data_IF_221483511979
#
_entry.id   IF_221483511979
#
_cell.length_a   1.000
_cell.length_b   1.000
_cell.length_c   1.000
_cell.angle_alpha   90.00
_cell.angle_beta   90.00
_cell.angle_gamma   90.00
#
_symmetry.space_group_name_H-M   'P 1'
#
loop_
_entity.id
_entity.type
_entity.pdbx_description
1 polymer ?
#
# COMPACT_ATOMS: atom_id res chain seq x y z
N UNK A 1 -4.79 -26.14 -16.84
CA UNK A 1 -4.65 -25.46 -16.65
C UNK A 1 -4.14 -24.16 -16.70
N UNK A 2 -4.05 -24.52 -16.45
CA UNK A 2 -3.88 -23.69 -17.00
C UNK A 2 -3.83 -22.79 -16.46
N UNK A 3 -2.95 -21.96 -16.45
CA UNK A 3 -3.09 -20.65 -16.63
C UNK A 3 -3.74 -19.94 -15.65
N UNK A 4 -4.47 -20.69 -14.93
CA UNK A 4 -4.90 -19.82 -14.09
C UNK A 4 -4.03 -19.35 -12.74
N UNK A 5 -3.08 -20.08 -12.61
CA UNK A 5 -2.32 -19.76 -11.74
C UNK A 5 -1.72 -18.97 -11.50
N UNK A 6 -1.23 -18.37 -12.94
CA UNK A 6 -0.66 -16.60 -12.87
C UNK A 6 -1.80 -15.91 -13.16
N UNK A 7 -3.12 -15.92 -13.27
CA UNK A 7 -3.99 -15.32 -12.84
C UNK A 7 -4.70 -15.02 -11.87
N UNK A 8 -4.57 -16.27 -10.47
CA UNK A 8 -4.18 -15.90 -9.39
C UNK A 8 -3.26 -15.06 -8.72
N UNK A 9 -2.04 -14.86 -9.16
CA UNK A 9 -0.81 -14.43 -8.76
C UNK A 9 -1.33 -12.48 -9.05
N UNK A 10 -1.87 -11.99 -10.13
CA UNK A 10 -2.37 -10.82 -10.54
C UNK A 10 -3.58 -10.40 -9.97
N UNK A 11 -4.30 -11.94 -9.37
CA UNK A 11 -5.85 -11.11 -8.80
C UNK A 11 -5.31 -11.04 -6.89
N UNK A 12 -4.73 -11.43 -6.46
CA UNK A 12 -4.09 -11.15 -5.35
C UNK A 12 -3.57 -9.40 -4.54
N UNK A 13 -3.66 -8.23 -5.76
CA UNK A 13 -3.96 -7.24 -5.53
C UNK A 13 -5.56 -6.96 -4.94
N UNK A 14 -5.44 -5.50 -4.08
CA UNK A 14 -6.59 -5.55 -3.81
C UNK A 14 -6.37 -4.24 -3.36
N UNK A 15 -7.96 -3.04 -3.37
CA UNK A 15 -7.75 -1.70 -3.21
C UNK A 15 -8.08 -1.37 -1.90
N UNK A 16 -7.52 -0.96 -1.27
CA UNK A 16 -7.54 -0.38 0.04
C UNK A 16 -7.97 0.50 0.52
N UNK A 17 -8.20 1.03 1.90
CA UNK A 17 -8.40 2.15 2.32
C UNK A 17 -6.97 2.46 3.17
N UNK A 18 -6.52 4.00 2.96
CA UNK A 18 -5.21 4.42 3.26
C UNK A 18 -4.71 4.12 4.64
N UNK A 19 -6.40 4.63 5.66
CA UNK A 19 -6.58 4.14 6.75
C UNK A 19 -6.29 2.75 7.49
N UNK A 20 -6.53 1.84 6.79
CA UNK A 20 -6.53 0.67 6.82
C UNK A 20 -5.21 -0.44 6.42
N UNK A 21 -4.20 0.40 6.37
CA UNK A 21 -2.74 -0.01 5.77
C UNK A 21 -2.61 -0.82 7.22
N UNK A 22 -1.69 -1.71 7.45
CA UNK A 22 -1.05 -2.30 8.60
C UNK A 22 0.18 -2.59 8.66
N UNK A 23 1.12 -2.69 9.28
CA UNK A 23 2.89 -3.39 9.25
C UNK A 23 2.34 -4.11 8.41
N UNK A 24 3.13 -4.52 7.60
CA UNK A 24 3.91 -5.62 6.84
C UNK A 24 2.98 -5.84 5.33
N UNK A 25 1.72 -5.11 5.05
CA UNK A 25 0.97 -4.63 4.55
C UNK A 25 2.14 -4.12 3.36
N UNK A 26 2.27 -4.48 2.08
CA UNK A 26 2.60 -4.64 0.62
C UNK A 26 2.03 -3.64 -0.37
N UNK A 27 2.27 -2.51 -1.02
CA UNK A 27 1.64 -1.25 -1.65
C UNK A 27 2.51 -1.37 -2.52
N UNK A 28 2.10 -0.71 -3.66
CA UNK A 28 2.18 0.27 -4.87
C UNK A 28 2.28 1.87 -4.34
N UNK A 29 3.10 1.99 -4.57
CA UNK A 29 3.80 3.39 -4.47
C UNK A 29 4.76 4.22 -5.40
N UNK A 30 4.45 5.29 -6.00
CA UNK A 30 5.09 5.58 -6.92
C UNK A 30 6.08 4.69 -8.31
N UNK A 31 6.90 4.17 -8.16
CA UNK A 31 6.67 2.95 -9.47
C UNK A 31 7.10 1.66 -9.37
N UNK A 32 6.96 1.29 -7.70
CA UNK A 32 7.47 0.01 -6.87
C UNK A 32 7.01 -0.27 -6.11
N UNK A 33 6.96 -1.25 -6.17
CA UNK A 33 6.16 -2.36 -4.41
C UNK A 33 7.19 -1.96 -3.46
N UNK A 34 6.18 -1.54 -2.01
CA UNK A 34 7.38 -1.78 -1.02
C UNK A 34 6.76 -2.11 0.37
N UNK A 35 7.05 -2.39 1.35
CA UNK A 35 6.46 -3.23 2.46
C UNK A 35 5.99 -1.78 3.26
N UNK A 36 4.61 -1.68 3.86
CA UNK A 36 4.54 -0.76 5.04
C UNK A 36 4.83 -0.81 6.40
N UNK A 37 6.09 0.29 6.71
CA UNK A 37 6.80 -0.40 7.97
C UNK A 37 5.36 0.50 9.07
N UNK A 38 4.52 1.11 8.86
CA UNK A 38 3.44 2.16 9.56
C UNK A 38 2.30 2.48 8.84
N UNK A 39 1.77 3.20 9.37
CA UNK A 39 0.74 4.20 8.65
C UNK A 39 -0.16 4.47 9.47
N UNK A 40 -0.46 5.69 9.61
CA UNK A 40 -1.52 6.23 10.44
C UNK A 40 -1.56 7.97 10.30
N UNK A 41 -2.89 8.22 10.43
CA UNK A 41 -3.49 9.77 10.22
C UNK A 41 -2.87 10.54 10.88
N UNK A 42 -2.67 11.48 10.39
CA UNK A 42 -2.07 12.79 10.97
C UNK A 42 -2.99 13.98 10.71
N UNK A 43 -3.73 14.22 9.70
CA UNK A 43 -4.49 15.20 9.66
C UNK A 43 -5.58 14.52 8.85
N UNK A 44 -6.97 15.19 8.92
CA UNK A 44 -7.94 14.66 8.15
C UNK A 44 -8.11 14.13 7.27
N UNK A 45 -7.53 14.62 5.85
CA UNK A 45 -7.51 14.17 4.99
C UNK A 45 -5.72 13.55 4.47
N UNK A 46 -4.82 13.43 5.71
CA UNK A 46 -3.60 12.71 5.36
C UNK A 46 -3.30 11.55 6.32
N UNK A 47 -2.66 10.88 5.57
CA UNK A 47 -2.28 9.79 6.44
C UNK A 47 -0.30 9.53 6.22
N UNK A 48 0.11 9.55 7.00
CA UNK A 48 1.80 9.78 7.10
C UNK A 48 1.90 8.23 6.66
N UNK A 49 2.61 7.96 5.87
CA UNK A 49 2.53 5.81 5.34
C UNK A 49 4.35 6.26 5.37
N UNK A 50 4.53 5.01 6.79
CA UNK A 50 6.33 5.04 6.32
C UNK A 50 6.71 3.54 5.73
N UNK A 51 7.73 3.57 4.72
CA UNK A 51 7.60 2.81 3.60
C UNK A 51 9.16 1.68 4.15
N UNK A 52 9.28 0.58 3.93
CA UNK A 52 10.55 -0.07 3.75
C UNK A 52 11.28 0.30 2.40
N UNK A 53 12.69 1.41 2.17
CA UNK A 53 13.07 1.41 0.47
C UNK A 53 14.67 0.98 1.35
N UNK A 54 14.82 -0.09 0.50
CA UNK A 54 16.67 -0.72 0.88
C UNK A 54 16.07 -0.90 2.13
N UNK A 55 16.98 -0.67 3.44
CA UNK A 55 16.81 -0.68 4.60
C UNK A 55 16.94 0.57 5.65
N UNK A 56 16.26 1.17 4.75
CA UNK A 56 15.48 2.65 5.60
C UNK A 56 14.30 2.78 5.59
N UNK A 57 13.85 3.31 6.38
CA UNK A 57 12.00 3.74 6.53
C UNK A 57 12.24 5.25 6.45
N UNK A 58 11.22 5.62 5.29
CA UNK A 58 11.09 6.46 4.39
C UNK A 58 9.65 7.05 4.68
N UNK A 59 9.03 8.20 5.26
CA UNK A 59 8.16 8.84 5.08
C UNK A 59 6.97 9.60 4.59
N UNK A 60 6.14 9.46 3.93
CA UNK A 60 5.42 10.00 3.43
C UNK A 60 3.81 10.36 3.60
N UNK A 61 3.55 11.86 3.24
CA UNK A 61 2.43 12.00 3.76
C UNK A 61 1.18 12.04 2.51
N UNK A 62 0.37 11.07 2.30
CA UNK A 62 -0.26 11.12 1.13
C UNK A 62 -2.12 11.39 1.92
N UNK A 63 -2.47 12.35 0.84
CA UNK A 63 -3.41 13.37 0.35
C UNK A 63 -4.58 12.34 0.44
N UNK A 64 -5.42 12.03 1.15
CA UNK A 64 -6.30 10.80 0.97
C UNK A 64 -7.54 11.68 0.74
N UNK A 65 -8.45 11.74 -0.30
CA UNK A 65 -9.84 12.17 -0.63
C UNK A 65 -10.53 10.78 -1.01
N UNK A 66 -11.80 11.39 -1.34
CA UNK A 66 -13.14 10.62 -1.59
C UNK A 66 -12.57 9.94 -2.53
N UNK A 67 -12.70 8.45 -2.42
CA UNK A 67 -12.20 7.35 -3.26
C UNK A 67 -11.16 7.03 -3.65
N UNK A 68 -9.67 7.64 -2.75
CA UNK A 68 -8.53 7.05 -2.97
C UNK A 68 -8.23 6.31 -2.58
N UNK A 69 -7.62 5.45 -2.48
CA UNK A 69 -7.33 4.14 -2.33
C UNK A 69 -5.75 3.62 -2.69
N UNK A 70 -5.86 2.71 -1.57
CA UNK A 70 -4.08 2.13 -2.09
C UNK A 70 -4.06 0.58 -2.57
N UNK A 71 -3.30 0.50 -3.71
CA UNK A 71 -3.12 -0.58 -4.36
C UNK A 71 -2.35 -1.64 -3.21
N UNK A 72 -2.82 -2.54 -3.04
CA UNK A 72 -2.38 -3.75 -2.14
C UNK A 72 -1.67 -4.93 -2.42
N UNK A 73 -0.66 -5.90 -2.32
CA UNK A 73 -0.54 -6.94 -2.93
C UNK A 73 -0.67 -7.92 -1.72
N UNK A 74 -1.19 -9.14 -1.70
CA UNK A 74 -1.33 -10.07 -0.33
C UNK A 74 0.15 -10.70 -0.62
#
# INVERSE_FOLDING_TARGET
MRKSDKNHEEATTSQRDWHDLKPGDEIFFATGWYEVFDAYPVARDTVLVKLVIHIRIQSYRVRVGAGSKATCRA
#
